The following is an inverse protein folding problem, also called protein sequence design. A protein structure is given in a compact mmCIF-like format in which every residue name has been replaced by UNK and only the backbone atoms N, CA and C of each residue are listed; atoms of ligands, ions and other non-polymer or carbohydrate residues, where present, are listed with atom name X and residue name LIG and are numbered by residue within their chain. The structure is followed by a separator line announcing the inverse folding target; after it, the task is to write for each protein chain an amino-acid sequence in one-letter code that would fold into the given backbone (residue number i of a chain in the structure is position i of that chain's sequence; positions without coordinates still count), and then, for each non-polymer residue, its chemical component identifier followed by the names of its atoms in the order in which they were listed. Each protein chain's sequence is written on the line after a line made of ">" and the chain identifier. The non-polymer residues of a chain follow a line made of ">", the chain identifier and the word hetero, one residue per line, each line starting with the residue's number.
data_IF_727918061439
#
_entry.id   IF_727918061439
#
_cell.length_a   1.000
_cell.length_b   1.000
_cell.length_c   1.000
_cell.angle_alpha   90.00
_cell.angle_beta   90.00
_cell.angle_gamma   90.00
#
_symmetry.space_group_name_H-M   'P 1'
#
loop_
_entity.id
_entity.type
_entity.pdbx_description
1 polymer ?
#
# COMPACT_ATOMS: atom_id res chain seq x y z
N UNK A 1 -17.94 -19.26 -1.14
CA UNK A 1 -17.98 -17.99 0.81
C UNK A 1 -18.04 -16.70 0.40
N UNK A 2 -19.29 -16.11 1.22
CA UNK A 2 -19.65 -14.78 1.75
C UNK A 2 -18.21 -13.89 2.10
N UNK A 3 -17.51 -12.90 1.54
CA UNK A 3 -16.89 -12.10 2.40
C UNK A 3 -17.59 -11.18 3.41
N UNK A 4 -17.37 -11.42 4.84
CA UNK A 4 -18.39 -10.23 6.06
C UNK A 4 -17.73 -9.42 5.14
N UNK A 5 -18.52 -8.60 6.34
CA UNK A 5 -19.02 -7.26 5.30
C UNK A 5 -17.93 -5.93 5.71
N UNK A 6 -17.74 -6.60 6.76
CA UNK A 6 -16.46 -5.36 7.74
C UNK A 6 -15.29 -5.50 6.60
N UNK A 7 -15.30 -6.67 5.78
CA UNK A 7 -14.17 -6.93 4.57
C UNK A 7 -14.28 -5.95 3.86
N UNK A 8 -15.30 -5.98 3.29
CA UNK A 8 -16.12 -5.43 2.05
C UNK A 8 -15.67 -3.84 2.24
N UNK A 9 -16.02 -3.37 3.36
CA UNK A 9 -15.95 -1.65 4.26
C UNK A 9 -14.81 -1.73 3.98
N UNK A 10 -13.53 -2.04 4.36
CA UNK A 10 -12.92 -1.86 4.60
C UNK A 10 -11.39 -1.89 3.38
N UNK A 11 -11.91 -2.39 2.02
CA UNK A 11 -11.42 -2.51 0.69
C UNK A 11 -11.30 -1.09 0.27
N UNK A 12 -11.92 -0.41 0.31
CA UNK A 12 -11.80 0.88 -0.53
C UNK A 12 -11.04 1.61 0.27
N UNK A 13 -10.66 1.72 1.65
CA UNK A 13 -9.87 2.22 2.57
C UNK A 13 -8.46 1.61 1.34
N UNK A 14 -8.45 0.30 1.81
CA UNK A 14 -6.74 -0.57 1.26
C UNK A 14 -6.34 -0.14 -0.18
N UNK A 15 -7.45 -0.06 -0.83
CA UNK A 15 -7.33 0.46 -2.45
C UNK A 15 -6.85 1.99 -2.95
N UNK A 16 -7.64 2.67 -1.67
CA UNK A 16 -7.08 4.33 -1.94
C UNK A 16 -5.46 4.04 -1.29
N UNK A 17 -5.21 3.84 -0.19
CA UNK A 17 -3.55 3.56 -0.09
C UNK A 17 -3.11 3.06 -1.45
N UNK A 18 -3.30 2.01 -1.95
CA UNK A 18 -2.61 1.21 -3.00
C UNK A 18 -2.58 2.44 -4.30
N UNK A 19 -3.81 2.62 -4.27
CA UNK A 19 -3.56 3.78 -5.40
C UNK A 19 -2.73 5.32 -5.14
N UNK A 20 -2.52 5.44 -4.01
CA UNK A 20 -1.33 6.38 -3.70
C UNK A 20 -0.20 5.84 -3.83
N UNK A 21 -0.09 4.96 -3.53
CA UNK A 21 1.38 3.99 -3.43
C UNK A 21 1.83 3.90 -4.61
N UNK A 22 0.88 3.12 -5.48
CA UNK A 22 1.70 3.52 -6.94
C UNK A 22 1.93 4.25 -7.67
N UNK A 23 1.56 5.76 -7.57
CA UNK A 23 2.54 6.48 -7.66
C UNK A 23 3.81 6.95 -7.40
N UNK A 24 4.15 6.02 -6.45
CA UNK A 24 5.48 6.07 -5.78
C UNK A 24 6.17 5.42 -7.26
N UNK A 25 7.09 5.87 -7.86
CA UNK A 25 7.71 4.99 -8.78
C UNK A 25 8.87 3.81 -8.27
N UNK A 26 9.08 3.81 -7.72
CA UNK A 26 10.21 2.86 -6.38
C UNK A 26 9.56 1.49 -6.15
N UNK A 27 7.95 1.79 -5.54
CA UNK A 27 7.26 0.62 -5.59
C UNK A 27 6.29 0.42 -6.48
N UNK A 28 6.09 1.18 -7.75
CA UNK A 28 5.64 0.26 -9.03
C UNK A 28 6.46 0.27 -9.85
N UNK A 29 7.85 -0.05 -9.72
CA UNK A 29 8.79 -0.70 -10.98
C UNK A 29 9.27 -1.79 -10.31
N UNK A 30 9.16 -2.30 -8.59
CA UNK A 30 9.81 -3.22 -8.03
C UNK A 30 11.29 -3.60 -8.40
N UNK A 31 11.82 -2.41 -8.05
CA UNK A 31 13.30 -2.53 -8.38
C UNK A 31 13.97 -3.76 -7.17
N UNK A 32 13.24 -3.37 -6.13
CA UNK A 32 14.03 -4.76 -4.52
C UNK A 32 14.01 -5.58 -5.00
N UNK A 33 15.13 -6.29 -4.65
CA UNK A 33 15.76 -7.19 -5.21
C UNK A 33 15.26 -8.73 -3.83
N UNK A 34 14.99 -8.05 -2.88
CA UNK A 34 14.50 -8.77 -1.67
C UNK A 34 13.41 -8.43 -0.96
N UNK A 35 12.30 -9.08 -0.75
CA UNK A 35 11.03 -8.69 -0.23
C UNK A 35 11.25 -8.35 1.05
N UNK A 36 12.08 -7.96 2.15
CA UNK A 36 12.65 -7.07 3.02
C UNK A 36 12.62 -6.10 2.61
N UNK A 37 13.76 -5.40 1.57
CA UNK A 37 13.88 -3.90 1.18
C UNK A 37 12.39 -3.58 0.76
N UNK A 38 11.87 -4.45 -0.26
CA UNK A 38 10.49 -3.93 -0.77
C UNK A 38 9.19 -3.27 0.20
N UNK A 39 9.49 -4.50 1.65
CA UNK A 39 8.61 -4.22 2.54
C UNK A 39 8.97 -2.75 3.75
N UNK A 40 10.25 -2.75 3.53
CA UNK A 40 10.64 -1.20 4.30
C UNK A 40 10.51 -0.28 3.32
N UNK A 41 10.50 -0.27 2.23
CA UNK A 41 9.90 1.05 1.14
C UNK A 41 7.80 1.23 0.98
N UNK A 42 7.58 0.14 1.37
CA UNK A 42 6.13 0.24 1.64
C UNK A 42 5.74 0.93 2.75
N UNK A 43 6.64 0.16 3.95
CA UNK A 43 6.07 1.06 5.33
C UNK A 43 6.50 2.42 5.48
N UNK A 44 7.94 2.88 4.55
CA UNK A 44 7.98 4.21 4.58
C UNK A 44 7.22 5.25 3.89
N UNK A 45 7.01 4.40 2.33
CA UNK A 45 5.66 5.18 1.81
C UNK A 45 4.50 5.01 2.26
N UNK A 46 3.41 3.92 3.14
CA UNK A 46 2.76 4.26 4.17
C UNK A 46 2.71 5.89 5.30
N UNK A 47 3.72 5.74 5.75
CA UNK A 47 4.37 6.62 6.87
C UNK A 47 4.44 8.13 6.49
N UNK A 48 4.78 8.24 5.14
CA UNK A 48 4.71 9.50 4.35
C UNK A 48 3.48 10.12 3.77
N UNK A 49 2.80 8.78 3.36
CA UNK A 49 1.08 9.03 3.20
C UNK A 49 0.39 9.55 4.42
N UNK A 50 0.69 9.01 5.72
CA UNK A 50 0.08 9.46 7.03
C UNK A 50 0.49 11.07 7.22
N UNK A 51 1.79 11.29 7.23
CA UNK A 51 2.26 12.18 7.78
C UNK A 51 1.38 13.25 6.63
N UNK A 52 1.37 13.01 5.20
CA UNK A 52 1.30 14.38 4.47
C UNK A 52 -0.38 14.50 4.56
N UNK A 53 -0.93 13.47 5.20
CA UNK A 53 -2.31 13.83 5.53
C UNK A 53 -2.84 14.87 7.08
#
# INVERSE_FOLDING_TARGET
>A
MACPDWIYNNRNVVERLWARLKEWRAVATRYEKTASSFMGILCLAATLDWIKR
#
